data_IF_039430048032
#
_entry.id   IF_039430048032
#
_cell.length_a   1.000
_cell.length_b   1.000
_cell.length_c   1.000
_cell.angle_alpha   90.00
_cell.angle_beta   90.00
_cell.angle_gamma   90.00
#
_symmetry.space_group_name_H-M   'P 1'
#
loop_
_entity.id
_entity.type
_entity.pdbx_description
1 polymer ?
#
# COMPACT_ATOMS: atom_id res chain seq x y z
N UNK A 1 -11.39 -21.50 0.17
CA UNK A 1 -11.66 -20.33 0.46
C UNK A 1 -11.54 -19.34 -1.08
N UNK A 2 -12.44 -19.23 -2.19
CA UNK A 2 -12.22 -18.88 -3.34
C UNK A 2 -12.71 -17.57 -3.36
N UNK A 3 -11.45 -16.31 -3.05
CA UNK A 3 -12.31 -15.01 -3.49
C UNK A 3 -12.47 -14.76 -4.88
N UNK A 4 -13.21 -15.07 -5.18
CA UNK A 4 -13.49 -14.48 -6.97
C UNK A 4 -14.32 -13.05 -6.29
N UNK A 5 -13.07 -12.02 -6.35
CA UNK A 5 -13.22 -10.52 -6.87
C UNK A 5 -13.56 -10.66 -8.59
N UNK A 6 -14.99 -10.73 -8.62
CA UNK A 6 -15.52 -10.26 -10.23
C UNK A 6 -15.38 -8.71 -10.37
N UNK A 7 -13.96 -8.12 -10.13
CA UNK A 7 -14.24 -6.94 -9.98
C UNK A 7 -14.27 -6.36 -11.78
N UNK A 8 -15.21 -4.89 -11.78
CA UNK A 8 -15.55 -4.86 -13.38
C UNK A 8 -14.13 -4.24 -13.81
N UNK A 9 -13.78 -4.70 -14.94
CA UNK A 9 -12.55 -3.50 -15.86
C UNK A 9 -13.63 -2.66 -16.35
N UNK A 10 -13.48 -1.19 -15.81
CA UNK A 10 -13.81 0.03 -16.59
C UNK A 10 -12.77 0.83 -16.41
N UNK A 11 -12.44 1.62 -17.76
CA UNK A 11 -11.75 2.51 -17.92
C UNK A 11 -12.49 4.15 -17.59
N UNK A 12 -12.02 4.58 -16.54
CA UNK A 12 -12.97 5.89 -16.31
C UNK A 12 -11.86 7.55 -16.09
N UNK A 13 -10.76 7.01 -16.77
CA UNK A 13 -9.87 8.10 -16.92
C UNK A 13 -9.76 8.74 -18.79
N UNK A 14 -9.49 9.66 -19.17
CA UNK A 14 -9.33 10.13 -20.27
C UNK A 14 -8.24 11.32 -20.61
N UNK A 15 -7.99 11.85 -21.51
CA UNK A 15 -6.83 12.87 -21.58
C UNK A 15 -6.87 13.90 -20.79
N UNK A 16 -8.61 14.47 -20.20
CA UNK A 16 -8.53 15.45 -19.53
C UNK A 16 -7.76 15.52 -18.06
N UNK A 17 -7.39 13.95 -17.76
CA UNK A 17 -6.91 14.08 -16.74
C UNK A 17 -5.40 13.87 -16.25
N UNK A 18 -4.55 14.31 -17.63
CA UNK A 18 -3.25 14.67 -17.42
C UNK A 18 -3.01 15.67 -16.51
N UNK A 19 -1.89 15.11 -15.76
CA UNK A 19 -1.25 15.77 -14.06
C UNK A 19 -2.24 15.61 -13.05
N UNK A 20 -3.00 14.39 -13.29
CA UNK A 20 -3.90 13.73 -12.25
C UNK A 20 -2.70 12.52 -11.72
N UNK A 21 -2.67 12.24 -10.99
CA UNK A 21 -2.17 10.42 -10.36
C UNK A 21 -3.65 9.44 -10.72
N UNK A 22 -2.80 8.71 -11.21
CA UNK A 22 -3.67 7.59 -11.73
C UNK A 22 -3.37 5.94 -11.01
N UNK A 23 -4.40 5.82 -11.23
CA UNK A 23 -4.38 3.91 -11.28
C UNK A 23 -5.01 3.17 -12.32
N UNK A 24 -3.75 2.49 -13.14
CA UNK A 24 -4.21 2.16 -14.40
C UNK A 24 -3.89 0.50 -14.22
N UNK A 25 -4.80 -0.30 -15.09
CA UNK A 25 -4.41 -1.95 -15.22
C UNK A 25 -4.25 -2.03 -17.04
N UNK A 26 -3.39 -2.54 -17.21
CA UNK A 26 -3.00 -3.38 -18.70
C UNK A 26 -3.14 -4.71 -18.85
N UNK A 27 -3.51 -4.73 -20.17
CA UNK A 27 -3.02 -6.89 -20.48
C UNK A 27 -1.25 -6.64 -20.50
N UNK A 28 -1.04 -7.68 -20.37
CA UNK A 28 0.67 -8.20 -20.55
C UNK A 28 0.75 -8.36 -21.90
N UNK A 29 1.93 -7.98 -22.31
CA UNK A 29 2.14 -8.57 -23.74
C UNK A 29 1.87 -10.01 -23.98
N UNK A 30 1.46 -10.44 -25.08
CA UNK A 30 1.14 -12.02 -25.88
C UNK A 30 2.59 -12.51 -25.40
N UNK A 31 2.81 -13.66 -24.23
CA UNK A 31 4.12 -14.35 -24.46
C UNK A 31 4.85 -13.94 -23.36
N UNK A 32 4.71 -12.97 -22.58
CA UNK A 32 5.25 -12.32 -21.69
C UNK A 32 5.44 -13.00 -20.24
N UNK A 33 4.72 -13.70 -20.26
CA UNK A 33 4.22 -14.93 -18.68
C UNK A 33 3.19 -15.32 -18.82
N UNK A 34 2.41 -15.76 -17.55
CA UNK A 34 1.47 -16.72 -17.08
C UNK A 34 0.74 -15.44 -16.52
N UNK A 35 1.31 -14.29 -16.03
CA UNK A 35 0.59 -12.84 -15.65
C UNK A 35 -0.37 -11.89 -16.67
N UNK A 36 -1.23 -12.48 -16.95
CA UNK A 36 -2.30 -11.55 -17.82
C UNK A 36 -2.32 -10.25 -17.35
N UNK A 37 -2.42 -9.09 -16.51
CA UNK A 37 -2.51 -7.94 -16.02
C UNK A 37 -1.22 -7.70 -14.98
N UNK A 38 -0.99 -6.05 -15.89
CA UNK A 38 0.27 -5.00 -15.06
C UNK A 38 -0.59 -4.21 -14.34
N UNK A 39 -0.57 -3.86 -13.44
CA UNK A 39 -0.69 -2.85 -12.63
C UNK A 39 0.18 -1.90 -12.15
N UNK A 40 0.05 -0.51 -12.88
CA UNK A 40 0.89 0.54 -12.54
C UNK A 40 0.24 1.82 -11.80
N UNK A 41 0.44 2.56 -11.12
CA UNK A 41 0.37 3.84 -10.47
C UNK A 41 1.32 4.79 -10.33
N UNK A 42 0.90 6.17 -10.73
CA UNK A 42 1.85 7.30 -11.28
C UNK A 42 1.04 8.76 -11.67
N UNK A 43 1.33 9.60 -12.30
CA UNK A 43 1.01 10.69 -12.59
C UNK A 43 0.89 10.12 -14.16
N UNK A 44 -0.19 10.54 -14.79
CA UNK A 44 -0.55 10.44 -16.17
C UNK A 44 0.17 11.70 -16.62
N UNK A 45 1.15 11.46 -17.14
CA UNK A 45 2.07 12.97 -17.84
C UNK A 45 1.55 13.32 -19.07
N UNK A 46 0.70 12.26 -20.11
CA UNK A 46 0.82 12.30 -21.67
C UNK A 46 -0.51 11.73 -21.63
N UNK A 47 -0.84 12.11 -22.69
CA UNK A 47 -1.88 11.16 -23.44
C UNK A 47 -2.57 11.57 -24.69
N UNK A 48 -1.41 10.82 -25.90
CA UNK A 48 -1.41 11.79 -27.57
C UNK A 48 -1.45 9.84 -28.08
N UNK A 49 -2.06 10.29 -29.59
CA UNK A 49 -1.17 8.84 -30.52
C UNK A 49 -1.78 7.86 -30.06
N UNK A 50 -2.32 7.61 -29.19
CA UNK A 50 -3.47 6.10 -28.72
C UNK A 50 -2.09 5.39 -27.77
N UNK A 51 -1.33 6.46 -26.99
CA UNK A 51 -0.32 6.38 -26.04
C UNK A 51 -0.71 6.70 -24.67
N UNK A 52 -0.85 6.16 -23.57
CA UNK A 52 -0.68 6.73 -22.49
C UNK A 52 1.12 6.50 -21.45
N UNK A 53 1.19 8.10 -21.13
CA UNK A 53 2.48 8.35 -20.49
C UNK A 53 2.35 8.26 -18.73
N UNK A 54 2.96 7.08 -18.15
CA UNK A 54 2.84 7.28 -16.57
C UNK A 54 3.62 7.40 -15.97
N UNK A 55 4.54 8.68 -15.20
CA UNK A 55 5.61 8.56 -14.17
C UNK A 55 5.12 8.68 -13.19
N UNK A 56 6.24 7.66 -12.76
CA UNK A 56 5.86 6.76 -11.16
C UNK A 56 6.57 7.51 -10.29
N UNK A 57 6.27 7.12 -9.38
CA UNK A 57 6.74 7.60 -7.90
C UNK A 57 8.44 7.84 -7.64
N UNK A 58 9.26 6.38 -8.42
CA UNK A 58 10.85 6.55 -8.57
C UNK A 58 10.99 7.32 -9.72
N UNK A 59 10.13 8.26 -10.31
CA UNK A 59 10.78 9.23 -11.23
C UNK A 59 10.72 8.31 -12.60
N UNK A 60 10.80 6.54 -13.07
CA UNK A 60 10.45 5.63 -13.90
C UNK A 60 8.93 6.49 -15.12
N UNK A 61 9.38 6.28 -16.00
CA UNK A 61 7.92 6.56 -16.93
C UNK A 61 8.02 5.26 -17.77
N UNK A 62 6.41 5.27 -17.44
CA UNK A 62 6.23 3.64 -18.43
C UNK A 62 5.38 4.21 -19.52
N UNK A 63 5.15 3.70 -20.54
CA UNK A 63 4.37 3.38 -21.81
C UNK A 63 3.40 2.97 -21.82
N UNK A 64 1.99 3.13 -22.29
CA UNK A 64 0.98 2.10 -21.84
C UNK A 64 -0.14 2.58 -23.07
N UNK A 65 -0.05 1.65 -24.22
CA UNK A 65 -0.81 1.45 -25.17
C UNK A 65 -2.59 1.37 -24.86
N UNK A 66 -2.82 2.54 -25.19
CA UNK A 66 -4.80 2.72 -24.96
C UNK A 66 -5.32 1.60 -25.18
N UNK A 67 -4.85 0.57 -26.55
CA UNK A 67 -5.53 -0.48 -26.45
C UNK A 67 -5.28 -1.81 -25.80
N UNK A 68 -4.15 -1.94 -24.86
CA UNK A 68 -3.80 -2.81 -23.83
C UNK A 68 -4.76 -2.70 -22.49
N UNK A 69 -5.09 -0.91 -22.32
CA UNK A 69 -5.89 -0.29 -21.27
C UNK A 69 -7.29 -1.00 -20.98
N UNK A 70 -7.49 -1.77 -20.08
CA UNK A 70 -8.50 -2.17 -19.63
C UNK A 70 -9.49 -1.68 -18.01
N UNK A 71 -8.59 -1.30 -17.64
CA UNK A 71 -8.91 -0.66 -16.25
C UNK A 71 -8.37 0.90 -15.97
N UNK A 72 -8.70 1.99 -15.23
CA UNK A 72 -8.32 3.04 -15.22
C UNK A 72 -9.21 4.09 -13.84
N UNK A 73 -8.47 4.74 -13.36
CA UNK A 73 -9.18 5.28 -12.01
C UNK A 73 -8.28 6.27 -11.94
N UNK A 74 -8.90 7.96 -11.63
CA UNK A 74 -8.13 8.84 -10.72
C UNK A 74 -8.12 8.23 -9.35
N UNK A 75 -6.76 8.55 -8.85
CA UNK A 75 -6.60 8.38 -7.47
C UNK A 75 -6.32 9.37 -6.25
N UNK A 76 -6.85 9.67 -5.49
CA UNK A 76 -6.50 11.04 -4.85
C UNK A 76 -4.69 11.05 -4.68
N UNK A 77 -4.53 12.18 -4.64
CA UNK A 77 -2.94 12.60 -4.42
C UNK A 77 -2.18 11.97 -3.47
N UNK A 78 -1.06 11.73 -3.18
CA UNK A 78 -0.16 11.14 -2.11
C UNK A 78 -1.11 12.13 -1.04
N UNK A 79 -1.18 11.00 0.14
CA UNK A 79 -1.44 12.69 1.54
C UNK A 79 -0.38 12.98 2.09
N UNK A 80 -0.10 14.45 2.10
CA UNK A 80 0.88 14.97 2.44
C UNK A 80 1.52 14.51 4.06
N UNK A 81 2.52 13.68 3.89
CA UNK A 81 3.24 13.41 5.25
C UNK A 81 3.59 14.17 6.18
N UNK A 82 2.67 14.07 6.64
CA UNK A 82 2.31 14.37 7.94
C UNK A 82 3.35 13.87 9.54
N UNK A 83 3.73 15.02 9.48
CA UNK A 83 4.94 14.84 10.62
C UNK A 83 4.39 13.53 11.81
N UNK A 84 5.46 12.46 11.69
CA UNK A 84 4.76 11.79 13.30
C UNK A 84 4.46 12.40 14.19
N UNK A 85 3.72 11.81 15.38
CA UNK A 85 3.02 12.75 16.52
C UNK A 85 4.15 13.36 16.77
N UNK A 86 4.00 14.04 17.22
CA UNK A 86 4.89 15.15 18.43
C UNK A 86 5.43 14.34 19.11
N UNK A 87 4.75 13.36 20.04
CA UNK A 87 5.48 12.27 20.93
C UNK A 87 6.88 11.43 20.72
N UNK A 88 7.59 11.59 21.65
CA UNK A 88 8.43 10.71 21.26
C UNK A 88 8.10 9.48 21.53
N UNK A 89 9.14 8.34 21.07
CA UNK A 89 9.24 7.07 21.43
C UNK A 89 8.83 6.54 22.18
N UNK A 90 9.28 7.10 23.21
CA UNK A 90 9.08 6.63 25.45
C UNK A 90 8.07 6.95 25.34
N UNK A 91 7.40 8.53 25.20
CA UNK A 91 5.99 8.47 25.72
C UNK A 91 5.25 7.61 24.93
N UNK A 92 5.34 7.37 23.33
CA UNK A 92 4.53 5.82 22.82
C UNK A 92 4.79 5.11 23.52
N UNK A 93 5.75 4.33 24.15
CA UNK A 93 5.94 3.27 24.66
C UNK A 93 5.41 2.82 25.58
N UNK A 94 5.31 3.84 26.63
CA UNK A 94 4.35 3.94 28.14
C UNK A 94 3.23 3.67 27.41
N UNK A 95 2.51 4.36 26.52
CA UNK A 95 1.02 4.39 26.10
C UNK A 95 0.46 3.01 25.43
N UNK A 96 1.40 2.54 24.66
CA UNK A 96 1.14 1.06 24.05
C UNK A 96 1.59 -0.10 24.98
N UNK A 97 2.21 0.23 26.22
CA UNK A 97 2.66 -0.91 27.17
C UNK A 97 1.03 -0.76 28.07
N UNK A 98 0.06 -0.02 27.84
CA UNK A 98 -1.31 0.48 28.84
C UNK A 98 -2.30 -0.88 27.45
N UNK A 99 -2.03 -1.38 26.54
CA UNK A 99 -2.76 -1.67 25.49
C UNK A 99 -2.46 -3.35 25.82
N UNK A 100 -1.36 -3.67 26.11
CA UNK A 100 -0.97 -4.96 26.59
C UNK A 100 -0.59 -4.98 27.97
N UNK A 101 -1.23 -4.94 29.13
CA UNK A 101 -0.35 -5.13 30.27
C UNK A 101 0.10 -6.23 31.01
N UNK A 102 1.94 -5.72 31.06
CA UNK A 102 2.68 -7.52 31.60
C UNK A 102 1.95 -7.69 33.08
N UNK A 103 1.95 -8.89 33.57
CA UNK A 103 1.88 -9.13 34.42
C UNK A 103 2.37 -8.79 35.79
N UNK A 104 3.47 -8.28 35.71
CA UNK A 104 4.54 -7.79 36.78
C UNK A 104 5.28 -6.61 35.63
N UNK A 105 5.45 -5.27 36.55
CA UNK A 105 6.35 -4.40 35.55
C UNK A 105 7.10 -3.56 36.93
N UNK A 106 8.35 -3.38 36.84
CA UNK A 106 9.50 -2.22 37.91
C UNK A 106 10.18 -1.11 36.57
N UNK A 107 10.56 -0.05 37.39
CA UNK A 107 11.47 0.74 36.54
C UNK A 107 12.79 0.67 37.00
N UNK A 108 13.91 0.27 36.00
CA UNK A 108 14.95 0.21 35.83
C UNK A 108 16.04 1.42 35.18
N UNK A 109 15.90 2.50 35.82
CA UNK A 109 16.39 3.85 35.25
C UNK A 109 15.37 4.60 34.50
N UNK A 110 15.89 4.53 33.18
CA UNK A 110 14.81 5.15 32.17
C UNK A 110 13.52 3.48 31.77
N UNK A 111 13.94 2.32 31.62
CA UNK A 111 13.21 1.55 31.66
C UNK A 111 12.80 0.79 32.48
N UNK A 112 11.23 0.42 31.29
CA UNK A 112 10.03 0.02 32.14
C UNK A 112 10.54 -1.79 32.16
N UNK A 113 10.85 -2.55 33.04
CA UNK A 113 11.04 -4.10 33.17
C UNK A 113 10.01 -4.78 33.08
N UNK A 114 9.12 -5.37 32.51
CA UNK A 114 8.04 -6.16 32.25
C UNK A 114 8.28 -7.68 32.40
N UNK A 115 7.71 -8.18 33.07
CA UNK A 115 7.66 -10.24 33.21
C UNK A 115 5.59 -10.53 33.23
N UNK A 116 5.81 -11.58 32.80
CA UNK A 116 4.73 -12.76 33.00
C UNK A 116 5.44 -14.42 33.20
N UNK A 117 4.66 -15.04 33.44
CA UNK A 117 4.72 -16.57 33.53
C UNK A 117 4.47 -17.33 32.17
N UNK A 118 4.79 -17.94 32.19
CA UNK A 118 4.28 -18.76 31.22
C UNK A 118 4.13 -20.30 32.16
N UNK A 119 2.99 -20.42 32.11
CA UNK A 119 2.81 -21.87 33.15
C UNK A 119 3.00 -22.92 32.38
N UNK A 120 3.91 -24.01 33.01
CA UNK A 120 4.09 -25.01 32.20
C UNK A 120 3.09 -25.95 31.72
N UNK A 121 2.21 -26.31 30.32
CA UNK A 121 1.29 -26.71 29.86
C UNK A 121 1.20 -27.90 30.69
N UNK A 122 0.04 -28.10 31.14
CA UNK A 122 -0.30 -29.78 31.88
C UNK A 122 0.22 -30.65 31.54
N UNK A 123 0.85 -31.53 31.83
CA UNK A 123 1.83 -33.05 31.00
C UNK A 123 0.73 -33.69 31.34
N UNK A 124 0.38 -33.88 29.71
CA UNK A 124 -0.68 -34.89 29.12
C UNK A 124 -0.35 -36.01 29.76
N UNK A 125 -1.08 -36.89 30.75
CA UNK A 125 -0.83 -38.48 30.99
C UNK A 125 -0.50 -39.52 30.08
#
# INVERSE_FOLDING_TARGET
MEISAAGRLEVRITPADVGKRVSVRRLGEPGAGPEKFTDTVGVLTSWDDGVLMITRRDGESVAIEQSALVAGKVVPAAPARRRGPAASYRELARLAARAWRPVESERLGEWELRAAVEAEPPQRP
#
